data_IF_278673915014
#
_entry.id   IF_278673915014
#
_cell.length_a   1.000
_cell.length_b   1.000
_cell.length_c   1.000
_cell.angle_alpha   90.00
_cell.angle_beta   90.00
_cell.angle_gamma   90.00
#
_symmetry.space_group_name_H-M   'P 1'
#
loop_
_entity.id
_entity.type
_entity.pdbx_description
1 polymer ?
#
# COMPACT_ATOMS: atom_id res chain seq x y z
N UNK A 1 5.76 -14.73 54.30
CA UNK A 1 5.91 -15.57 53.72
C UNK A 1 6.37 -16.42 52.57
N UNK A 2 8.20 -16.58 52.66
CA UNK A 2 8.32 -17.99 52.90
C UNK A 2 8.16 -19.00 51.42
N UNK A 3 9.51 -19.32 50.96
CA UNK A 3 10.50 -19.54 51.01
C UNK A 3 11.33 -20.17 50.01
N UNK A 4 12.76 -20.56 49.41
CA UNK A 4 13.47 -21.08 49.04
C UNK A 4 13.82 -22.48 49.24
N UNK A 5 14.63 -23.51 48.83
CA UNK A 5 16.18 -23.52 47.89
C UNK A 5 15.81 -24.42 47.15
N UNK A 6 16.87 -24.57 46.35
CA UNK A 6 18.36 -25.51 46.34
C UNK A 6 19.19 -25.45 45.11
N UNK A 7 20.74 -24.84 45.29
CA UNK A 7 21.52 -25.64 45.07
C UNK A 7 21.83 -26.58 43.98
N UNK A 8 22.71 -26.38 43.54
CA UNK A 8 23.74 -27.19 42.61
C UNK A 8 24.61 -27.09 42.24
N UNK A 9 26.25 -26.98 42.78
CA UNK A 9 27.70 -27.11 42.25
C UNK A 9 27.81 -28.28 41.88
N UNK A 10 28.60 -28.70 40.87
CA UNK A 10 29.31 -29.40 40.45
C UNK A 10 30.85 -29.20 39.95
N UNK A 11 31.74 -29.73 40.93
CA UNK A 11 33.28 -29.49 41.07
C UNK A 11 33.39 -31.11 39.89
N UNK A 12 34.75 -30.84 39.00
CA UNK A 12 35.35 -31.98 38.53
C UNK A 12 36.74 -31.68 38.12
N UNK A 13 36.86 -32.82 39.47
CA UNK A 13 38.63 -32.79 39.23
C UNK A 13 39.08 -33.86 38.32
N UNK A 14 40.10 -33.51 37.83
CA UNK A 14 41.53 -34.35 37.40
C UNK A 14 42.34 -34.06 36.83
N UNK A 15 43.58 -34.45 37.89
CA UNK A 15 45.59 -34.96 37.51
C UNK A 15 46.26 -34.02 36.24
N UNK A 16 47.55 -33.36 36.67
CA UNK A 16 48.48 -33.66 36.52
C UNK A 16 49.15 -34.11 35.26
N UNK A 17 49.76 -33.73 34.68
CA UNK A 17 51.49 -34.03 34.38
C UNK A 17 51.95 -32.93 33.87
N UNK A 18 52.63 -31.87 34.54
CA UNK A 18 53.91 -31.15 34.02
C UNK A 18 55.12 -32.03 35.23
N UNK A 19 56.18 -32.35 34.42
CA UNK A 19 57.68 -32.95 34.73
C UNK A 19 58.32 -31.83 34.30
N UNK A 20 59.32 -30.65 34.45
CA UNK A 20 60.10 -30.53 34.17
C UNK A 20 61.65 -31.06 34.16
N UNK A 21 62.02 -30.84 33.33
CA UNK A 21 63.86 -31.37 33.32
C UNK A 21 64.80 -30.86 31.81
N UNK A 22 65.55 -29.53 32.32
CA UNK A 22 66.70 -29.34 31.28
C UNK A 22 67.68 -29.22 32.72
N UNK A 23 69.00 -28.63 32.25
CA UNK A 23 70.01 -29.27 31.41
C UNK A 23 71.14 -30.28 31.62
N UNK A 24 71.77 -30.73 30.69
CA UNK A 24 73.54 -30.97 30.39
C UNK A 24 73.96 -30.66 29.42
N UNK A 25 75.32 -29.52 29.65
CA UNK A 25 76.13 -28.96 29.37
C UNK A 25 77.20 -29.41 28.83
N UNK A 26 77.20 -30.12 27.26
CA UNK A 26 78.83 -29.50 26.85
C UNK A 26 79.52 -31.17 25.76
N UNK A 27 79.80 -30.26 24.61
CA UNK A 27 81.31 -29.96 24.54
C UNK A 27 80.98 -29.68 22.37
N UNK A 28 82.03 -28.21 22.23
CA UNK A 28 82.45 -28.04 21.17
C UNK A 28 83.64 -29.30 20.72
N UNK A 29 83.67 -30.04 19.40
CA UNK A 29 85.25 -30.07 18.67
C UNK A 29 84.83 -29.46 17.59
N UNK A 30 86.13 -28.85 16.44
CA UNK A 30 85.85 -27.96 15.49
C UNK A 30 86.75 -29.46 14.66
N UNK A 31 86.72 -28.82 13.62
CA UNK A 31 87.65 -29.34 12.27
C UNK A 31 87.62 -29.91 11.12
N UNK A 32 87.52 -29.04 9.78
CA UNK A 32 88.86 -29.67 8.52
C UNK A 32 87.65 -30.15 7.47
N UNK A 33 87.71 -29.35 6.68
CA UNK A 33 88.02 -29.51 5.21
C UNK A 33 88.22 -30.34 4.03
N UNK A 34 87.74 -31.10 3.45
CA UNK A 34 87.68 -31.79 1.92
C UNK A 34 87.16 -31.28 0.63
N UNK A 35 87.97 -31.08 -0.25
CA UNK A 35 87.43 -29.86 -1.41
C UNK A 35 86.64 -31.18 -2.28
N UNK A 36 85.81 -30.49 -3.34
CA UNK A 36 85.10 -30.75 -4.59
C UNK A 36 85.33 -31.70 -5.48
N UNK A 37 84.22 -32.71 -6.22
CA UNK A 37 84.53 -32.10 -7.72
C UNK A 37 82.44 -31.35 -8.35
N UNK A 38 82.75 -30.12 -8.80
CA UNK A 38 81.49 -29.42 -9.74
C UNK A 38 80.70 -30.62 -9.93
N UNK A 39 79.61 -30.80 -10.29
CA UNK A 39 78.93 -31.36 -11.53
C UNK A 39 77.47 -30.03 -11.49
N UNK A 40 77.77 -29.52 -12.33
CA UNK A 40 76.62 -28.72 -13.49
C UNK A 40 75.94 -29.70 -13.13
N UNK A 41 74.74 -29.19 -13.17
CA UNK A 41 73.51 -29.51 -13.64
C UNK A 41 71.83 -29.19 -13.33
N UNK A 42 70.95 -28.61 -13.91
CA UNK A 42 69.53 -28.20 -14.20
C UNK A 42 69.04 -27.43 -13.51
N UNK A 43 68.85 -26.38 -13.97
CA UNK A 43 68.42 -25.00 -13.19
C UNK A 43 67.08 -25.54 -13.11
N UNK A 44 66.46 -25.99 -11.65
CA UNK A 44 65.49 -26.25 -11.52
C UNK A 44 65.02 -24.53 -11.48
N UNK A 45 63.88 -23.86 -12.34
CA UNK A 45 63.24 -22.63 -12.88
C UNK A 45 61.89 -22.76 -11.99
N UNK A 46 62.47 -22.60 -10.85
CA UNK A 46 61.66 -22.18 -9.45
C UNK A 46 61.29 -21.05 -10.64
N UNK A 47 59.99 -21.00 -10.84
CA UNK A 47 59.30 -19.88 -11.57
C UNK A 47 58.97 -18.83 -10.72
N UNK A 48 59.99 -18.14 -9.83
CA UNK A 48 59.64 -16.88 -9.09
C UNK A 48 59.74 -15.45 -9.95
N UNK A 49 58.89 -14.75 -9.74
CA UNK A 49 58.45 -13.71 -10.10
C UNK A 49 59.35 -12.75 -9.57
N UNK A 50 59.67 -11.32 -10.14
CA UNK A 50 60.94 -10.26 -9.26
C UNK A 50 60.16 -8.82 -9.73
N UNK A 51 60.07 -8.42 -8.25
CA UNK A 51 59.61 -7.14 -8.76
C UNK A 51 60.46 -6.04 -7.60
N UNK A 52 60.88 -4.87 -8.11
CA UNK A 52 61.22 -4.29 -7.56
C UNK A 52 62.88 -5.03 -6.54
N UNK A 53 63.64 -5.44 -7.30
CA UNK A 53 65.02 -6.24 -6.69
C UNK A 53 63.82 -7.34 -5.52
N UNK A 54 62.51 -7.73 -5.50
CA UNK A 54 61.97 -8.65 -4.60
C UNK A 54 61.11 -10.06 -5.48
N UNK A 55 62.44 -11.20 -4.88
CA UNK A 55 61.17 -12.33 -5.32
C UNK A 55 60.44 -12.74 -4.69
N UNK A 56 59.54 -13.44 -5.80
CA UNK A 56 57.98 -13.74 -5.22
C UNK A 56 57.78 -15.39 -5.58
N UNK A 57 57.34 -16.45 -4.49
CA UNK A 57 57.20 -17.98 -4.92
C UNK A 57 55.95 -17.66 -6.25
N UNK A 58 56.00 -18.74 -6.65
CA UNK A 58 54.64 -19.47 -7.46
C UNK A 58 53.55 -19.01 -6.48
N UNK A 59 52.22 -18.09 -7.22
CA UNK A 59 50.85 -17.95 -5.91
C UNK A 59 51.17 -17.16 -5.19
N UNK A 60 52.52 -16.93 -4.62
CA UNK A 60 52.54 -15.31 -3.31
C UNK A 60 52.14 -14.17 -3.58
N UNK A 61 51.10 -13.54 -2.67
CA UNK A 61 50.13 -12.98 -2.70
C UNK A 61 50.81 -11.66 -2.32
N UNK A 62 51.22 -10.37 -2.52
CA UNK A 62 50.96 -9.26 -2.24
C UNK A 62 50.56 -7.82 -2.15
N UNK A 63 50.79 -7.02 -1.20
CA UNK A 63 49.90 -5.62 -1.80
C UNK A 63 50.98 -4.70 -1.83
N UNK A 64 50.44 -3.78 -3.07
CA UNK A 64 51.51 -2.51 -2.82
C UNK A 64 50.61 -1.76 -3.19
N UNK A 65 50.86 -0.24 -3.20
CA UNK A 65 50.44 1.29 -3.48
C UNK A 65 50.98 1.86 -4.62
N UNK A 66 50.16 1.56 -5.85
CA UNK A 66 49.39 2.57 -6.72
C UNK A 66 48.85 3.70 -6.88
N UNK A 67 49.61 4.84 -6.95
CA UNK A 67 48.57 6.16 -7.48
C UNK A 67 47.47 6.25 -6.46
N UNK A 68 47.75 6.12 -5.02
CA UNK A 68 46.71 6.15 -3.72
C UNK A 68 46.12 4.92 -3.76
N UNK A 69 45.63 3.81 -4.52
CA UNK A 69 44.94 2.59 -4.45
C UNK A 69 46.03 1.59 -4.19
N UNK A 70 45.01 0.48 -3.39
CA UNK A 70 46.03 -0.91 -2.87
C UNK A 70 45.79 -2.01 -4.14
N UNK A 71 46.76 -2.55 -4.84
CA UNK A 71 46.77 -3.27 -5.57
C UNK A 71 47.10 -4.58 -4.89
N UNK A 72 46.57 -5.72 -4.94
CA UNK A 72 46.79 -7.49 -4.74
C UNK A 72 47.37 -7.91 -5.97
N UNK A 73 48.61 -7.87 -5.58
CA UNK A 73 49.54 -8.69 -6.93
C UNK A 73 49.87 -10.34 -6.06
N UNK A 74 49.96 -10.99 -7.70
CA UNK A 74 49.73 -12.33 -7.24
C UNK A 74 51.18 -13.16 -8.10
N UNK A 75 51.97 -13.66 -7.97
CA UNK A 75 52.85 -14.46 -8.98
C UNK A 75 52.14 -15.95 -9.21
N UNK A 76 52.20 -15.61 -10.90
CA UNK A 76 51.62 -16.61 -11.74
C UNK A 76 52.62 -17.41 -12.29
N UNK A 77 53.95 -17.64 -11.68
CA UNK A 77 55.00 -18.03 -12.19
C UNK A 77 55.71 -17.48 -13.29
N UNK A 78 55.79 -18.31 -14.22
CA UNK A 78 56.14 -17.99 -15.92
C UNK A 78 55.14 -17.23 -16.85
N UNK A 79 53.85 -16.99 -16.09
CA UNK A 79 53.11 -15.83 -16.68
C UNK A 79 53.09 -14.26 -15.82
N UNK A 80 54.04 -14.08 -14.86
CA UNK A 80 54.74 -12.97 -14.50
C UNK A 80 53.52 -12.54 -13.49
N UNK A 81 53.50 -11.22 -13.39
CA UNK A 81 53.05 -11.07 -12.07
C UNK A 81 51.33 -9.96 -12.63
N UNK A 82 50.71 -10.31 -11.85
CA UNK A 82 48.96 -10.04 -11.86
C UNK A 82 48.65 -9.16 -10.83
N UNK A 83 48.42 -8.39 -11.28
CA UNK A 83 48.09 -7.11 -10.25
C UNK A 83 45.98 -7.22 -10.31
N UNK A 84 45.43 -7.11 -9.48
CA UNK A 84 44.20 -6.24 -9.18
C UNK A 84 44.02 -5.22 -8.55
N UNK A 85 43.38 -4.27 -8.49
CA UNK A 85 42.69 -3.31 -7.34
C UNK A 85 42.25 -4.04 -6.07
N UNK A 86 42.57 -4.19 -5.30
CA UNK A 86 42.31 -4.71 -3.95
C UNK A 86 41.00 -2.98 -3.49
N UNK A 87 39.25 -4.12 -3.40
CA UNK A 87 38.50 -3.69 -3.04
C UNK A 87 38.92 -2.50 -2.11
N UNK A 88 38.61 -1.29 -1.91
CA UNK A 88 38.03 -0.93 -0.64
C UNK A 88 37.44 -1.46 0.30
N UNK A 89 37.15 -1.19 1.71
CA UNK A 89 36.72 -2.00 1.90
C UNK A 89 35.83 -1.34 2.59
N UNK A 90 34.26 -1.34 1.86
CA UNK A 90 33.20 -0.81 1.71
C UNK A 90 32.54 -0.47 3.48
N UNK A 91 33.11 0.77 3.26
CA UNK A 91 32.96 1.59 5.04
C UNK A 91 31.42 0.93 5.44
N UNK A 92 30.88 0.60 6.43
CA UNK A 92 29.64 0.28 6.94
C UNK A 92 29.44 0.49 8.60
N UNK A 93 28.20 0.57 9.08
CA UNK A 93 28.24 1.19 9.92
C UNK A 93 27.44 -0.08 10.92
N UNK A 94 27.82 -0.48 11.99
CA UNK A 94 26.84 -1.57 13.02
C UNK A 94 26.25 -0.67 14.36
N UNK A 95 25.04 -0.79 13.90
CA UNK A 95 24.03 -0.35 15.10
C UNK A 95 23.41 -1.26 16.24
N UNK A 96 24.44 -1.16 17.15
CA UNK A 96 24.27 -2.20 18.48
C UNK A 96 22.90 -1.84 19.11
N UNK A 97 22.05 -1.46 18.55
CA UNK A 97 20.64 -1.39 19.60
C UNK A 97 19.76 -2.22 18.31
N UNK A 98 20.05 -2.79 17.07
CA UNK A 98 19.12 -3.96 16.38
C UNK A 98 20.31 -4.96 15.71
N UNK A 99 21.49 -5.29 16.48
CA UNK A 99 22.50 -5.44 15.90
C UNK A 99 22.40 -5.72 14.21
N UNK A 100 22.57 -4.89 13.64
CA UNK A 100 22.03 -4.85 12.20
C UNK A 100 23.51 -3.89 11.91
N UNK A 101 24.10 -4.57 10.36
CA UNK A 101 25.31 -3.60 9.87
C UNK A 101 24.37 -2.91 8.30
N UNK A 102 24.25 -1.66 8.40
CA UNK A 102 24.14 -0.70 7.39
C UNK A 102 25.45 0.23 6.56
N UNK A 103 25.47 -0.32 5.15
CA UNK A 103 26.17 0.68 4.56
C UNK A 103 26.25 2.25 4.36
N UNK A 104 27.30 2.66 4.24
CA UNK A 104 26.93 4.38 4.33
C UNK A 104 26.38 4.87 3.09
N UNK A 105 25.50 5.90 3.84
CA UNK A 105 24.48 6.44 2.84
C UNK A 105 23.03 5.26 2.93
N UNK A 106 22.76 4.35 3.90
CA UNK A 106 21.67 3.58 3.91
C UNK A 106 21.29 4.48 5.20
N UNK A 107 19.70 4.41 4.79
CA UNK A 107 19.00 5.23 6.06
C UNK A 107 18.08 3.64 6.56
N UNK A 108 17.51 3.91 7.52
CA UNK A 108 16.82 3.16 8.39
C UNK A 108 15.98 3.51 9.69
N UNK A 109 14.89 3.28 9.92
CA UNK A 109 14.28 2.89 11.26
C UNK A 109 14.20 2.54 12.32
N UNK A 110 15.27 3.18 13.33
CA UNK A 110 14.87 2.25 13.89
C UNK A 110 14.22 3.16 15.64
N UNK A 111 12.83 1.68 16.45
CA UNK A 111 12.16 1.88 17.25
C UNK A 111 13.37 1.87 18.69
N UNK A 112 13.23 3.17 19.62
CA UNK A 112 14.14 3.26 20.79
C UNK A 112 13.07 3.97 21.54
N UNK A 113 12.87 3.69 22.65
CA UNK A 113 12.53 4.61 23.64
C UNK A 113 11.26 4.70 23.66
N UNK A 114 9.98 3.98 23.12
CA UNK A 114 8.85 4.81 22.83
C UNK A 114 8.64 5.18 21.30
N UNK A 115 9.94 5.50 20.67
CA UNK A 115 9.86 6.58 19.76
C UNK A 115 10.35 5.89 18.37
N UNK A 116 9.93 6.01 17.16
CA UNK A 116 11.11 5.75 15.99
C UNK A 116 11.77 6.71 15.72
N UNK A 117 13.25 6.75 15.86
CA UNK A 117 13.89 7.02 15.09
C UNK A 117 14.69 6.68 13.51
N UNK A 118 14.64 8.43 13.08
CA UNK A 118 15.28 7.59 11.27
C UNK A 118 16.68 7.76 11.46
N UNK A 119 17.71 7.07 10.82
CA UNK A 119 18.66 7.01 11.26
C UNK A 119 19.61 6.84 10.00
N UNK A 120 20.87 6.97 9.89
CA UNK A 120 21.67 7.25 8.35
C UNK A 120 23.18 6.92 9.17
N UNK A 121 23.66 5.52 8.27
CA UNK A 121 24.91 5.36 8.06
C UNK A 121 25.67 6.49 7.11
N UNK A 122 26.72 6.91 8.02
CA UNK A 122 27.31 8.31 7.79
C UNK A 122 28.76 7.96 6.91
N UNK A 123 29.26 6.78 7.52
CA UNK A 123 30.88 5.98 7.13
C UNK A 123 31.69 7.34 7.03
N UNK A 124 31.84 8.06 7.79
CA UNK A 124 33.11 9.03 7.95
C UNK A 124 34.42 8.79 8.52
N UNK A 125 35.27 7.44 8.19
CA UNK A 125 35.93 6.61 8.18
C UNK A 125 36.18 5.72 9.74
N UNK A 126 35.28 6.26 10.45
CA UNK A 126 34.46 5.86 12.30
C UNK A 126 33.54 5.24 12.28
N UNK A 127 32.79 4.96 11.15
CA UNK A 127 31.51 3.65 11.40
C UNK A 127 30.15 4.50 11.78
N UNK A 128 29.99 6.30 11.71
CA UNK A 128 29.14 7.19 12.43
C UNK A 128 27.81 6.77 12.09
N UNK A 129 27.11 6.70 13.06
CA UNK A 129 25.33 6.82 12.71
C UNK A 129 24.43 8.09 13.60
N UNK A 130 24.25 8.53 12.65
CA UNK A 130 23.50 9.88 13.22
C UNK A 130 21.92 9.39 13.09
N UNK A 131 21.08 9.65 14.02
CA UNK A 131 19.63 9.20 14.02
C UNK A 131 18.67 10.39 14.78
N UNK A 132 18.26 10.54 14.47
CA UNK A 132 16.96 11.87 14.17
C UNK A 132 15.18 11.53 14.71
N UNK A 133 14.72 12.18 15.53
CA UNK A 133 12.96 12.13 15.89
C UNK A 133 12.74 13.60 15.11
N UNK A 134 13.62 14.75 14.29
CA UNK A 134 12.65 15.72 14.07
C UNK A 134 12.03 15.57 12.67
N UNK A 135 12.24 14.50 11.98
CA UNK A 135 11.23 14.30 11.00
C UNK A 135 10.16 13.56 10.91
N UNK A 136 10.01 13.45 12.14
CA UNK A 136 8.36 12.85 12.75
C UNK A 136 7.37 13.54 13.89
N UNK A 137 6.41 12.82 13.89
CA UNK A 137 5.32 13.49 14.75
C UNK A 137 5.08 12.23 15.85
N UNK A 138 5.27 12.48 17.00
CA UNK A 138 4.85 11.72 18.08
C UNK A 138 3.70 11.71 18.83
N UNK A 139 2.99 10.92 18.77
CA UNK A 139 1.88 10.58 19.77
C UNK A 139 1.80 9.78 20.37
N UNK A 140 1.24 10.03 21.53
CA UNK A 140 0.62 8.14 22.40
C UNK A 140 1.46 7.27 22.07
N UNK A 141 3.08 7.04 22.04
CA UNK A 141 4.21 6.23 22.27
C UNK A 141 3.81 5.99 20.32
N UNK A 142 3.58 6.80 19.55
CA UNK A 142 3.10 5.96 18.09
C UNK A 142 4.15 7.26 17.54
N UNK A 143 4.65 6.93 16.32
CA UNK A 143 5.31 7.70 15.71
C UNK A 143 5.25 7.79 14.28
N UNK A 144 4.67 9.18 13.50
CA UNK A 144 4.07 9.03 12.04
C UNK A 144 4.85 9.75 11.48
N UNK A 145 5.16 9.96 10.17
CA UNK A 145 6.18 10.25 9.13
C UNK A 145 5.18 11.85 8.51
N UNK A 146 5.73 12.75 8.34
CA UNK A 146 5.27 13.97 7.54
C UNK A 146 4.10 13.18 6.08
N UNK A 147 3.15 13.97 6.40
CA UNK A 147 1.97 13.33 5.82
C UNK A 147 0.90 12.49 5.91
N UNK A 148 1.93 11.62 7.33
CA UNK A 148 0.49 10.87 7.45
C UNK A 148 -0.41 11.01 8.18
N UNK A 149 -1.74 10.57 8.57
CA UNK A 149 -3.19 10.62 8.99
C UNK A 149 -3.38 9.96 10.01
N UNK A 150 -4.07 10.22 11.39
CA UNK A 150 -4.29 8.86 12.07
C UNK A 150 -5.42 9.41 12.80
N UNK A 151 -6.25 8.73 13.74
CA UNK A 151 -6.86 9.07 14.61
C UNK A 151 -7.39 9.06 16.18
N UNK A 152 -7.86 9.88 16.86
CA UNK A 152 -7.68 9.59 18.03
C UNK A 152 -8.88 10.25 18.53
N UNK A 153 -9.25 9.99 20.07
CA UNK A 153 -10.51 10.73 20.80
C UNK A 153 -10.17 12.00 21.04
N UNK A 154 -11.05 12.66 21.02
CA UNK A 154 -10.70 13.92 21.72
C UNK A 154 -10.44 13.69 23.46
N UNK A 155 -9.59 14.77 24.28
CA UNK A 155 -9.37 14.41 25.17
C UNK A 155 -10.27 14.79 26.26
N UNK A 156 -11.22 15.44 25.97
CA UNK A 156 -12.63 15.45 27.05
C UNK A 156 -13.79 15.49 27.02
N UNK A 157 -13.46 15.24 25.05
CA UNK A 157 -15.87 15.15 24.60
C UNK A 157 -15.68 14.11 24.09
N UNK A 158 -16.61 13.57 23.36
CA UNK A 158 -16.85 12.05 23.03
C UNK A 158 -17.24 12.29 21.70
N UNK A 159 -15.75 13.09 21.17
CA UNK A 159 -15.66 12.42 19.83
C UNK A 159 -13.99 12.24 18.98
N UNK A 160 -14.42 11.89 17.98
CA UNK A 160 -13.02 11.59 17.24
C UNK A 160 -12.68 12.66 16.67
N UNK A 161 -11.00 12.95 16.36
CA UNK A 161 -10.29 13.54 15.57
C UNK A 161 -9.41 12.98 15.00
N UNK A 162 -9.35 13.64 13.54
CA UNK A 162 -8.32 12.98 12.27
C UNK A 162 -7.01 14.26 12.58
N UNK A 163 -6.02 13.88 12.78
CA UNK A 163 -5.11 14.43 13.19
C UNK A 163 -3.80 14.09 11.52
N UNK A 164 -2.97 15.31 11.67
CA UNK A 164 -1.97 14.95 10.51
C UNK A 164 -0.69 15.53 10.79
N UNK A 165 0.49 14.83 10.31
CA UNK A 165 1.89 14.69 10.82
C UNK A 165 2.75 16.42 9.84
N UNK A 166 3.01 17.35 10.33
CA UNK A 166 3.34 18.57 10.03
C UNK A 166 5.02 18.48 9.84
N UNK A 167 5.40 18.01 10.50
CA UNK A 167 6.66 17.82 10.62
C UNK A 167 7.26 19.51 11.23
N UNK A 168 7.28 20.42 10.68
CA UNK A 168 7.74 22.48 10.82
C UNK A 168 9.25 21.92 11.59
N UNK A 169 10.32 21.04 11.47
CA UNK A 169 11.17 20.59 12.32
C UNK A 169 10.84 20.32 13.61
N UNK A 170 10.07 20.79 14.27
CA UNK A 170 9.86 20.01 15.56
C UNK A 170 9.01 18.97 15.80
N UNK A 171 8.32 17.95 14.98
CA UNK A 171 7.45 17.13 14.84
C UNK A 171 5.73 17.47 15.53
N UNK A 172 5.62 18.83 14.37
CA UNK A 172 4.11 19.22 14.82
C UNK A 172 3.63 18.51 14.08
N UNK A 173 2.49 18.99 14.95
CA UNK A 173 1.18 17.96 14.04
C UNK A 173 -0.13 18.73 14.46
N UNK A 174 -1.37 18.37 13.86
CA UNK A 174 -3.28 19.30 14.31
C UNK A 174 -3.95 18.26 13.69
N UNK A 175 -4.95 18.35 14.68
CA UNK A 175 -6.05 17.61 14.74
C UNK A 175 -7.56 18.32 14.21
N UNK A 176 -8.30 17.85 13.31
CA UNK A 176 -9.85 18.35 13.42
C UNK A 176 -10.68 17.48 13.93
N UNK A 177 -11.47 17.86 14.22
CA UNK A 177 -12.81 16.61 14.49
C UNK A 177 -13.00 16.04 13.44
N UNK A 178 -13.67 14.81 13.69
CA UNK A 178 -14.78 14.17 12.70
C UNK A 178 -15.84 13.67 12.80
N UNK A 179 -16.53 14.77 11.76
CA UNK A 179 -18.10 14.34 11.55
C UNK A 179 -18.31 12.80 11.03
N UNK A 180 -19.28 12.42 12.01
CA UNK A 180 -19.14 10.79 11.47
C UNK A 180 -20.65 10.54 10.81
N UNK A 181 -21.49 11.53 11.29
CA UNK A 181 -22.80 12.28 10.86
C UNK A 181 -22.96 13.57 10.33
N UNK A 182 -23.94 13.57 9.42
CA UNK A 182 -24.64 14.70 9.05
C UNK A 182 -26.17 14.48 9.29
N UNK A 183 -26.08 15.94 10.12
CA UNK A 183 -27.65 16.35 10.73
C UNK A 183 -28.40 17.00 9.60
N UNK A 184 -29.26 16.33 9.16
CA UNK A 184 -30.44 17.28 8.43
C UNK A 184 -31.15 17.69 9.34
N UNK A 185 -31.19 19.45 9.48
CA UNK A 185 -32.27 19.91 10.80
C UNK A 185 -33.61 20.25 10.45
N UNK A 186 -33.96 20.01 8.36
CA UNK A 186 -35.03 20.18 8.20
C UNK A 186 -35.88 18.90 8.58
N UNK A 187 -35.35 17.58 8.30
CA UNK A 187 -36.12 16.29 8.59
C UNK A 187 -35.50 16.13 9.71
N UNK A 188 -35.24 16.56 10.42
CA UNK A 188 -34.46 16.45 11.93
C UNK A 188 -34.15 14.83 11.88
N UNK A 189 -33.15 14.16 10.93
CA UNK A 189 -32.85 13.21 10.48
C UNK A 189 -30.88 12.80 10.56
N UNK A 190 -30.31 12.09 11.24
CA UNK A 190 -28.72 12.12 11.24
C UNK A 190 -28.46 11.26 9.65
N UNK A 191 -27.46 10.68 8.97
CA UNK A 191 -27.21 10.62 7.75
C UNK A 191 -25.85 10.26 8.13
N UNK A 192 -25.28 8.79 8.18
CA UNK A 192 -24.00 8.92 8.13
C UNK A 192 -23.13 9.02 6.93
N UNK A 193 -21.96 9.56 7.06
CA UNK A 193 -21.01 9.82 5.93
C UNK A 193 -21.01 8.72 4.32
N UNK A 194 -20.94 9.29 3.73
CA UNK A 194 -21.24 8.70 2.27
C UNK A 194 -23.22 8.35 2.20
N UNK A 195 -23.95 8.62 2.84
CA UNK A 195 -25.08 7.86 2.73
C UNK A 195 -25.97 9.00 1.79
N UNK A 196 -26.79 8.90 1.32
CA UNK A 196 -27.44 10.13 0.13
C UNK A 196 -29.11 9.62 0.62
N UNK A 197 -30.05 11.12 0.66
CA UNK A 197 -31.24 10.99 0.93
C UNK A 197 -31.89 12.46 -0.26
N UNK A 198 -33.00 12.19 -0.61
CA UNK A 198 -33.65 12.86 -1.20
C UNK A 198 -33.96 14.20 -0.31
N UNK A 199 -33.99 15.40 -0.83
CA UNK A 199 -34.76 16.31 0.44
C UNK A 199 -35.81 17.58 -0.75
N UNK A 200 -36.77 18.18 0.04
CA UNK A 200 -37.29 19.07 -0.31
C UNK A 200 -36.89 20.24 -0.28
N UNK A 201 -36.66 20.87 -1.17
CA UNK A 201 -36.43 22.55 -1.33
C UNK A 201 -37.34 23.27 -1.81
N UNK A 202 -38.13 24.18 -1.08
CA UNK A 202 -39.00 25.29 -1.04
C UNK A 202 -40.05 24.58 -1.40
N UNK A 203 -40.48 23.34 -0.89
CA UNK A 203 -41.98 22.20 -1.01
C UNK A 203 -41.74 21.19 -2.00
N UNK A 204 -41.09 22.00 -3.17
CA UNK A 204 -41.65 21.63 -4.60
C UNK A 204 -40.66 20.97 -5.38
N UNK A 205 -39.60 21.51 -4.98
CA UNK A 205 -38.43 20.75 -5.91
C UNK A 205 -37.61 19.82 -4.83
N UNK A 206 -37.07 18.56 -5.63
CA UNK A 206 -36.55 17.92 -5.04
C UNK A 206 -34.55 18.32 -5.37
N UNK A 207 -33.86 17.60 -4.16
CA UNK A 207 -32.22 17.88 -4.65
C UNK A 207 -32.05 16.23 -3.91
N UNK A 208 -31.01 16.08 -4.82
CA UNK A 208 -29.98 15.25 -3.73
C UNK A 208 -29.10 15.16 -2.98
N UNK A 209 -29.28 14.95 -2.20
CA UNK A 209 -28.46 15.46 -0.34
C UNK A 209 -27.35 13.93 -0.41
N UNK A 210 -26.38 14.46 0.28
CA UNK A 210 -24.72 13.74 0.23
C UNK A 210 -24.40 13.91 1.79
N UNK A 211 -23.88 13.03 2.67
CA UNK A 211 -23.76 13.31 3.72
C UNK A 211 -21.89 12.89 3.41
N UNK A 212 -21.42 14.40 3.32
CA UNK A 212 -19.79 14.59 3.15
C UNK A 212 -19.36 14.00 4.39
N UNK A 213 -19.46 15.44 5.92
CA UNK A 213 -18.67 14.43 6.91
C UNK A 213 -17.65 15.26 7.46
N UNK A 214 -17.24 16.37 6.47
CA UNK A 214 -15.77 16.99 6.88
C UNK A 214 -15.33 18.10 7.61
N UNK A 215 -15.62 17.13 9.28
CA UNK A 215 -15.45 17.67 10.68
C UNK A 215 -16.50 18.30 11.40
N UNK A 216 -17.03 19.04 10.19
CA UNK A 216 -18.33 19.61 10.84
C UNK A 216 -19.83 19.21 10.16
N UNK A 217 -19.91 17.87 9.37
CA UNK A 217 -21.30 16.97 9.17
C UNK A 217 -21.53 17.74 8.17
N UNK A 218 -20.64 18.21 7.19
CA UNK A 218 -21.27 19.09 5.98
C UNK A 218 -22.07 18.04 5.00
N UNK A 219 -22.62 18.64 4.88
CA UNK A 219 -24.07 17.92 3.75
C UNK A 219 -23.72 18.83 2.09
N UNK A 220 -23.24 18.34 1.15
CA UNK A 220 -23.79 18.63 0.08
C UNK A 220 -25.25 18.47 -0.75
N UNK A 221 -26.06 19.43 -1.44
CA UNK A 221 -27.41 18.62 -2.27
C UNK A 221 -26.76 19.52 -3.63
N UNK A 222 -27.56 18.38 -4.21
CA UNK A 222 -27.39 18.47 -5.97
C UNK A 222 -29.17 18.76 -6.40
N UNK A 223 -29.44 19.56 -7.40
CA UNK A 223 -30.60 18.68 -8.68
C UNK A 223 -29.84 18.83 -10.10
N UNK A 224 -28.57 17.91 -9.94
CA UNK A 224 -28.10 17.39 -11.20
C UNK A 224 -29.09 16.54 -11.78
N UNK A 225 -29.38 15.55 -11.06
CA UNK A 225 -30.16 14.13 -11.29
C UNK A 225 -31.72 14.37 -11.19
N UNK A 226 -31.75 16.01 -11.34
CA UNK A 226 -33.53 16.25 -11.24
C UNK A 226 -33.83 17.37 -12.31
N UNK A 227 -35.06 16.81 -12.51
CA UNK A 227 -35.75 17.74 -13.62
C UNK A 227 -36.93 18.36 -12.79
N UNK A 228 -36.95 19.85 -12.18
CA UNK A 228 -37.28 20.53 -11.47
C UNK A 228 -38.46 21.25 -12.51
N UNK A 229 -40.03 21.08 -12.31
CA UNK A 229 -40.43 21.52 -13.23
C UNK A 229 -41.64 22.35 -12.23
N UNK A 230 -41.06 23.79 -12.82
CA UNK A 230 -42.11 24.96 -12.12
C UNK A 230 -43.21 25.36 -12.37
N UNK A 231 -43.65 24.96 -13.42
CA UNK A 231 -44.97 25.06 -13.93
C UNK A 231 -46.07 24.32 -13.15
N UNK A 232 -45.46 23.11 -13.13
CA UNK A 232 -46.30 22.17 -12.08
C UNK A 232 -45.63 21.71 -10.64
N UNK A 233 -44.77 22.47 -10.56
CA UNK A 233 -44.45 22.36 -9.14
C UNK A 233 -43.90 21.27 -8.65
N UNK A 234 -43.37 20.09 -9.96
CA UNK A 234 -43.10 18.78 -9.56
C UNK A 234 -40.99 18.47 -9.64
N UNK A 235 -40.95 17.48 -9.61
CA UNK A 235 -39.53 17.00 -9.73
C UNK A 235 -39.68 15.83 -10.32
N UNK A 236 -39.12 15.72 -11.17
CA UNK A 236 -39.11 14.33 -12.23
C UNK A 236 -37.58 13.82 -11.89
N UNK A 237 -37.38 12.30 -11.66
CA UNK A 237 -36.09 11.75 -12.11
C UNK A 237 -35.69 11.74 -13.80
N UNK A 238 -34.36 11.50 -14.30
CA UNK A 238 -34.07 11.10 -15.36
C UNK A 238 -34.27 10.37 -16.37
N UNK A 239 -35.38 10.24 -16.80
CA UNK A 239 -35.88 9.26 -17.99
C UNK A 239 -37.30 9.20 -17.99
N UNK A 240 -37.75 10.09 -16.44
CA UNK A 240 -39.37 9.92 -16.47
C UNK A 240 -39.86 10.70 -17.26
N UNK A 241 -41.12 10.51 -17.60
CA UNK A 241 -42.39 11.53 -18.48
C UNK A 241 -43.44 11.58 -17.94
N UNK A 242 -43.76 13.22 -18.12
CA UNK A 242 -45.16 13.56 -17.75
C UNK A 242 -45.68 14.68 -18.42
N UNK A 243 -47.19 14.77 -18.11
CA UNK A 243 -47.62 16.06 -18.66
C UNK A 243 -48.34 17.14 -17.98
N UNK A 244 -47.97 18.79 -19.43
CA UNK A 244 -48.37 19.41 -18.35
C UNK A 244 -49.02 20.53 -19.52
N UNK A 245 -50.08 21.75 -19.00
CA UNK A 245 -50.43 22.28 -20.19
C UNK A 245 -49.84 23.67 -20.64
N UNK A 246 -49.42 24.31 -21.80
CA UNK A 246 -48.89 25.81 -22.20
C UNK A 246 -49.61 26.63 -21.37
N UNK A 247 -48.74 27.59 -21.55
CA UNK A 247 -49.87 29.16 -21.41
C UNK A 247 -51.34 29.13 -22.31
N UNK A 248 -51.45 28.46 -23.26
CA UNK A 248 -52.46 28.65 -24.08
C UNK A 248 -53.80 27.26 -23.85
N UNK A 249 -52.77 26.59 -22.84
CA UNK A 249 -53.88 25.18 -22.46
C UNK A 249 -53.98 24.30 -22.95
N UNK A 250 -52.79 24.00 -24.07
CA UNK A 250 -52.88 23.28 -24.76
C UNK A 250 -51.58 21.76 -24.28
N UNK A 251 -51.97 20.49 -24.08
CA UNK A 251 -51.37 19.28 -23.20
C UNK A 251 -50.09 19.33 -24.05
N UNK A 252 -48.86 19.16 -23.57
CA UNK A 252 -47.47 18.95 -23.79
C UNK A 252 -47.05 17.65 -23.04
N UNK A 253 -46.29 16.65 -23.75
CA UNK A 253 -45.98 16.11 -23.20
C UNK A 253 -44.49 16.12 -22.58
N UNK A 254 -43.82 15.83 -21.68
CA UNK A 254 -42.50 16.20 -21.44
C UNK A 254 -41.74 15.08 -20.92
N UNK A 255 -40.15 14.90 -21.01
CA UNK A 255 -39.22 13.79 -20.97
C UNK A 255 -38.16 14.92 -19.68
N UNK A 256 -37.84 13.99 -18.68
CA UNK A 256 -36.28 14.52 -17.86
C UNK A 256 -35.25 13.87 -18.62
N UNK A 257 -34.06 14.70 -19.26
CA UNK A 257 -33.14 14.46 -20.10
C UNK A 257 -31.68 14.17 -19.46
N UNK A 258 -31.88 15.53 -18.10
CA UNK A 258 -31.19 15.55 -16.90
C UNK A 258 -29.58 16.80 -17.43
N UNK A 259 -29.08 16.21 -18.67
CA UNK A 259 -27.66 16.38 -19.24
C UNK A 259 -26.63 17.75 -18.32
N UNK A 260 -26.76 16.81 -16.54
CA UNK A 260 -25.85 17.32 -15.40
C UNK A 260 -26.62 18.70 -15.30
N UNK A 261 -27.45 19.77 -15.78
CA UNK A 261 -28.44 20.83 -14.96
C UNK A 261 -29.79 20.38 -14.93
N UNK A 262 -30.60 19.18 -15.16
CA UNK A 262 -32.41 19.33 -15.10
C UNK A 262 -32.62 19.68 -16.46
N UNK A 263 -32.11 19.14 -17.51
CA UNK A 263 -32.64 19.36 -18.30
C UNK A 263 -34.08 18.80 -18.45
N UNK A 264 -34.86 18.84 -19.45
CA UNK A 264 -35.95 18.37 -20.28
C UNK A 264 -36.49 19.11 -21.02
N UNK A 265 -36.99 18.36 -22.19
CA UNK A 265 -38.29 19.08 -23.05
C UNK A 265 -39.73 18.57 -23.40
N UNK A 266 -40.36 18.93 -23.55
CA UNK A 266 -41.67 19.16 -23.77
C UNK A 266 -42.12 19.04 -25.32
N UNK A 267 -42.88 18.16 -26.14
CA UNK A 267 -43.39 18.35 -27.43
C UNK A 267 -45.07 18.76 -27.35
N UNK A 268 -45.81 19.15 -28.04
CA UNK A 268 -46.96 19.28 -27.93
C UNK A 268 -47.95 17.94 -28.30
N UNK A 269 -48.86 17.32 -27.61
CA UNK A 269 -49.39 16.43 -27.60
C UNK A 269 -50.66 16.51 -28.52
N UNK A 270 -50.10 15.66 -29.94
CA UNK A 270 -51.12 16.00 -30.78
C UNK A 270 -51.78 14.86 -30.51
N UNK A 271 -53.09 15.00 -29.55
CA UNK A 271 -54.57 13.95 -30.25
C UNK A 271 -55.31 14.05 -31.40
N UNK A 272 -54.62 14.06 -32.21
CA UNK A 272 -55.57 13.83 -33.67
C UNK A 272 -54.64 13.45 -34.96
N UNK A 273 -54.19 12.96 -35.17
CA UNK A 273 -53.61 12.24 -36.81
C UNK A 273 -53.67 10.38 -36.61
N UNK A 274 -54.84 9.75 -36.84
CA UNK A 274 -54.93 8.79 -38.07
C UNK A 274 -56.25 8.49 -38.28
N UNK A 275 -57.31 9.02 -39.03
CA UNK A 275 -58.23 8.84 -39.63
C UNK A 275 -57.33 8.71 -41.03
N UNK A 276 -57.28 6.99 -41.08
CA UNK A 276 -56.67 6.37 -42.29
C UNK A 276 -56.53 5.46 -42.53
N UNK A 277 -57.43 4.62 -42.96
CA UNK A 277 -58.21 3.02 -43.07
C UNK A 277 -56.51 2.35 -43.84
N UNK A 278 -55.90 2.03 -43.34
CA UNK A 278 -55.62 0.99 -43.72
C UNK A 278 -56.28 -0.80 -43.36
N UNK A 279 -55.93 -1.24 -44.67
CA UNK A 279 -57.03 -2.83 -44.36
C UNK A 279 -56.11 -3.74 -44.00
N UNK A 280 -57.01 -4.30 -43.13
CA UNK A 280 -56.57 -5.24 -42.04
C UNK A 280 -55.57 -6.84 -43.16
N UNK A 281 -54.21 -6.34 -43.08
CA UNK A 281 -53.68 -7.57 -43.73
C UNK A 281 -52.78 -7.80 -42.39
N UNK A 282 -52.79 -9.64 -42.04
CA UNK A 282 -52.48 -10.58 -40.42
C UNK A 282 -50.49 -9.83 -41.12
N UNK A 283 -50.24 -9.27 -40.90
CA UNK A 283 -48.93 -8.67 -40.63
C UNK A 283 -48.51 -9.29 -39.17
N UNK A 284 -48.14 -10.47 -39.00
CA UNK A 284 -47.42 -11.37 -38.26
C UNK A 284 -46.90 -10.55 -36.35
N UNK A 285 -46.67 -11.20 -35.49
CA UNK A 285 -46.43 -10.66 -34.73
C UNK A 285 -44.78 -10.41 -34.49
N UNK A 286 -44.27 -8.71 -34.80
CA UNK A 286 -42.87 -8.44 -34.56
C UNK A 286 -42.79 -8.96 -33.32
N UNK A 287 -41.49 -10.13 -33.12
CA UNK A 287 -41.38 -10.88 -32.13
C UNK A 287 -40.90 -9.99 -30.98
N UNK A 288 -41.23 -10.43 -30.25
CA UNK A 288 -40.77 -10.03 -28.22
C UNK A 288 -38.88 -10.28 -29.02
N UNK A 289 -38.48 -9.15 -28.58
CA UNK A 289 -36.90 -8.87 -28.79
C UNK A 289 -36.77 -9.99 -28.07
N UNK A 290 -36.05 -11.20 -28.60
CA UNK A 290 -35.28 -11.94 -28.04
C UNK A 290 -34.28 -12.20 -26.39
N UNK A 291 -34.73 -12.06 -25.58
CA UNK A 291 -33.35 -11.60 -24.53
C UNK A 291 -33.86 -10.14 -23.97
N UNK A 292 -35.33 -10.06 -23.15
CA UNK A 292 -35.44 -8.69 -22.92
C UNK A 292 -36.45 -9.03 -21.41
N UNK A 293 -35.80 -8.60 -20.18
CA UNK A 293 -36.78 -9.33 -19.01
C UNK A 293 -37.48 -7.72 -18.41
N UNK A 294 -38.93 -8.07 -17.98
CA UNK A 294 -39.73 -6.74 -17.90
C UNK A 294 -39.82 -7.17 -15.86
N UNK A 295 -39.70 -6.18 -15.48
CA UNK A 295 -39.68 -6.47 -13.95
C UNK A 295 -40.92 -5.69 -13.54
N UNK A 296 -41.61 -5.80 -12.32
CA UNK A 296 -42.85 -5.41 -11.74
C UNK A 296 -42.52 -3.65 -11.73
N UNK A 297 -41.56 -3.11 -11.89
CA UNK A 297 -41.81 -1.90 -11.47
C UNK A 297 -41.41 -1.03 -12.36
N UNK A 298 -42.07 -1.75 -14.36
CA UNK A 298 -41.51 -1.24 -15.36
C UNK A 298 -40.26 -1.37 -16.14
N UNK A 299 -39.17 -2.00 -15.70
CA UNK A 299 -37.90 -1.50 -15.92
C UNK A 299 -37.64 -2.77 -17.27
N UNK A 300 -36.97 -2.37 -17.99
CA UNK A 300 -36.49 -3.67 -19.24
C UNK A 300 -35.08 -3.52 -19.15
N UNK A 301 -34.90 -4.69 -18.50
CA UNK A 301 -33.40 -5.66 -19.13
C UNK A 301 -33.29 -6.10 -19.99
N UNK A 302 -32.10 -6.11 -20.43
CA UNK A 302 -31.24 -6.97 -21.54
C UNK A 302 -30.81 -8.10 -21.29
N UNK A 303 -30.45 -9.46 -21.59
CA UNK A 303 -29.93 -10.77 -21.70
C UNK A 303 -28.60 -10.42 -20.80
N UNK A 304 -28.58 -11.27 -19.70
CA UNK A 304 -27.31 -10.50 -18.91
C UNK A 304 -27.27 -9.54 -17.94
N UNK A 305 -27.98 -8.69 -18.12
CA UNK A 305 -28.04 -7.46 -17.21
C UNK A 305 -28.50 -8.14 -15.63
N UNK A 306 -27.91 -7.19 -14.71
CA UNK A 306 -28.18 -7.37 -13.33
C UNK A 306 -28.40 -5.84 -12.50
N UNK A 307 -29.75 -6.24 -11.71
CA UNK A 307 -29.94 -4.89 -11.13
C UNK A 307 -30.45 -5.73 -9.03
N UNK A 308 -30.78 -4.37 -8.28
CA UNK A 308 -30.80 -4.75 -7.18
C UNK A 308 -32.45 -4.61 -6.69
N UNK A 309 -32.66 -5.45 -6.49
CA UNK A 309 -34.14 -5.20 -5.81
C UNK A 309 -34.34 -5.34 -4.18
N UNK A 310 -35.13 -4.85 -3.56
CA UNK A 310 -35.43 -5.11 -1.79
C UNK A 310 -37.05 -6.12 -2.23
N UNK A 311 -36.68 -6.85 -1.26
CA UNK A 311 -38.32 -7.34 -1.09
C UNK A 311 -38.08 -7.72 0.21
N UNK A 312 -39.40 -7.26 1.22
CA UNK A 312 -38.88 -7.02 2.26
C UNK A 312 -37.85 -6.05 2.74
N UNK A 313 -36.77 -6.63 4.18
CA UNK A 313 -35.46 -6.21 4.47
C UNK A 313 -34.46 -6.83 3.89
N UNK A 314 -34.98 -7.36 2.91
CA UNK A 314 -33.84 -8.31 2.04
C UNK A 314 -33.31 -8.00 0.63
N UNK A 315 -31.65 -7.59 0.61
CA UNK A 315 -31.52 -6.92 -0.95
C UNK A 315 -31.20 -8.61 -1.58
N UNK A 316 -31.73 -8.45 -2.77
CA UNK A 316 -31.21 -9.80 -3.73
C UNK A 316 -30.89 -8.61 -5.39
N UNK A 317 -30.22 -9.26 -5.74
CA UNK A 317 -29.27 -9.43 -7.14
C UNK A 317 -30.05 -10.08 -8.23
N UNK A 318 -30.82 -9.36 -9.04
CA UNK A 318 -31.85 -10.10 -10.18
C UNK A 318 -30.97 -10.28 -11.91
N UNK A 319 -30.97 -10.98 -12.17
CA UNK A 319 -30.14 -10.96 -13.47
C UNK A 319 -31.18 -11.59 -14.94
N UNK A 320 -31.31 -11.20 -15.62
CA UNK A 320 -32.13 -10.97 -16.91
C UNK A 320 -31.33 -12.34 -17.45
N UNK A 321 -32.19 -13.39 -17.78
CA UNK A 321 -31.20 -14.50 -18.86
C UNK A 321 -32.06 -14.90 -20.15
N UNK A 322 -32.94 -13.72 -20.90
CA UNK A 322 -33.45 -13.64 -22.30
C UNK A 322 -34.75 -14.19 -21.64
N UNK A 323 -35.23 -15.30 -21.01
CA UNK A 323 -36.69 -15.82 -21.04
C UNK A 323 -36.82 -15.73 -19.54
N UNK A 324 -36.42 -14.81 -18.83
CA UNK A 324 -37.09 -14.65 -17.79
C UNK A 324 -36.06 -14.05 -16.77
N UNK A 325 -36.55 -13.78 -14.94
CA UNK A 325 -35.71 -13.47 -14.11
C UNK A 325 -35.21 -14.33 -13.14
N UNK A 326 -33.78 -14.10 -13.10
CA UNK A 326 -33.31 -15.22 -11.85
C UNK A 326 -32.54 -14.18 -11.09
N UNK A 327 -33.33 -14.34 -9.27
CA UNK A 327 -32.60 -13.16 -8.71
C UNK A 327 -32.13 -14.32 -7.25
N UNK A 328 -30.78 -13.94 -6.60
CA UNK A 328 -30.35 -14.19 -5.31
C UNK A 328 -30.19 -13.29 -4.41
N UNK A 329 -30.12 -14.02 -3.10
CA UNK A 329 -30.36 -12.62 -1.90
C UNK A 329 -28.98 -12.28 -2.28
N UNK A 330 -28.53 -10.90 -1.89
CA UNK A 330 -27.18 -10.64 -1.38
C UNK A 330 -26.19 -11.25 -0.07
N UNK A 331 -26.90 -11.64 0.85
CA UNK A 331 -26.15 -12.05 2.18
C UNK A 331 -25.81 -13.69 1.50
N UNK A 332 -25.98 -14.44 0.50
CA UNK A 332 -25.44 -15.60 0.12
C UNK A 332 -24.07 -15.68 -0.54
N UNK A 333 -23.86 -14.55 -1.75
CA UNK A 333 -22.22 -13.91 -2.63
C UNK A 333 -21.27 -13.87 -1.45
N UNK A 334 -21.24 -13.25 -0.23
CA UNK A 334 -20.84 -13.37 0.98
C UNK A 334 -20.00 -14.29 1.68
N UNK A 335 -21.11 -15.39 1.78
CA UNK A 335 -20.74 -16.79 1.84
C UNK A 335 -19.73 -17.14 0.96
N UNK A 336 -19.88 -17.83 -0.59
CA UNK A 336 -19.27 -17.94 -1.13
C UNK A 336 -17.64 -17.36 -1.34
N UNK A 337 -17.79 -15.71 -1.41
CA UNK A 337 -16.47 -15.01 -1.33
C UNK A 337 -15.44 -15.96 -0.28
N UNK A 338 -16.21 -15.82 0.87
CA UNK A 338 -15.66 -16.75 1.86
C UNK A 338 -14.87 -17.84 2.01
N UNK A 339 -15.69 -18.94 1.38
CA UNK A 339 -15.56 -20.30 0.98
C UNK A 339 -14.15 -20.53 0.07
N UNK A 340 -14.36 -19.65 -1.23
CA UNK A 340 -12.97 -19.16 -2.01
C UNK A 340 -11.68 -19.34 -1.69
N UNK A 341 -11.46 -17.98 -1.09
CA UNK A 341 -10.48 -17.70 -0.16
C UNK A 341 -10.22 -18.29 0.62
N UNK A 342 -10.91 -19.11 1.31
CA UNK A 342 -10.41 -20.42 1.88
C UNK A 342 -9.85 -21.74 1.24
N UNK A 343 -10.22 -21.86 0.07
CA UNK A 343 -9.57 -22.74 -0.81
C UNK A 343 -8.26 -22.61 -1.38
N UNK A 344 -8.33 -21.03 -1.22
CA UNK A 344 -6.76 -20.63 -2.28
C UNK A 344 -5.48 -20.42 -0.55
N UNK A 345 -5.87 -21.04 0.49
CA UNK A 345 -4.97 -20.99 1.64
C UNK A 345 -5.20 -22.67 2.02
N UNK A 346 -4.66 -23.68 0.80
CA UNK A 346 -3.98 -25.08 2.15
C UNK A 346 -3.44 -25.49 0.80
#
# INVERSE_FOLDING_TARGET
MTGGPLTGLLVALCVSSAVHGLPRKSKRQTGQYRMYPELRDAAAVNSVCEENGRSYRQNEQWEKLYRGTTLLCTCNGAAGIKCKTKPEVEETCFDKYNDQTYRVGETYERPKDGMMWDCTCIGSGRAKISCTIANRCHEGGRSYKIGDTWQRPHDTADYMLECVCLGNGKGEWTCKPVAERCYDNNAALSYVVGETWEKPYQGWMMLDCTCLGEGNGQITCTSRNRCNDQDTRKSHRIGDTWTKKDASGHVLQCQCLGNGRGEWKCERHNAGRTTGTIVVTPARPEASAEGTCHTDAGAIYRDGQRWFRSQGSKQMICTCLGNGVSCEELSNLHTQTRTLINISKC
#
